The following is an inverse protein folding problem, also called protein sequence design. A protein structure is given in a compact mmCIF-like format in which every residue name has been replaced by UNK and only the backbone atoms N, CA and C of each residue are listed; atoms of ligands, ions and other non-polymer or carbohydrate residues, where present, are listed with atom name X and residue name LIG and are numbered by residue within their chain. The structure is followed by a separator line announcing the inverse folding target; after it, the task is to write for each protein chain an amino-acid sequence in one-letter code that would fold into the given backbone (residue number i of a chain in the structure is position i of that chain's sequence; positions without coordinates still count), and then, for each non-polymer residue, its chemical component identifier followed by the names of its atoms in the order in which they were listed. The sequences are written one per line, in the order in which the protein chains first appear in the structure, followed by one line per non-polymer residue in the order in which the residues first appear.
data_IF_819469459238
#
_entry.id   IF_819469459238
#
_cell.length_a   1.000
_cell.length_b   1.000
_cell.length_c   1.000
_cell.angle_alpha   90.00
_cell.angle_beta   90.00
_cell.angle_gamma   90.00
#
_symmetry.space_group_name_H-M   'P 1'
#
loop_
_entity.id
_entity.type
_entity.pdbx_description
1 polymer ?
#
# COMPACT_ATOMS: atom_id res chain seq x y z
N UNK A 1 24.87 -7.46 6.12
CA UNK A 1 23.77 -7.80 5.35
C UNK A 1 22.03 -7.26 5.96
N UNK A 2 21.34 -7.14 5.00
CA UNK A 2 20.20 -6.53 5.62
C UNK A 2 19.63 -6.99 6.91
N UNK A 3 19.22 -6.67 7.88
CA UNK A 3 18.55 -7.15 8.93
C UNK A 3 17.42 -8.08 8.37
N UNK A 4 16.73 -8.63 9.27
CA UNK A 4 15.04 -9.54 9.35
C UNK A 4 14.23 -8.57 9.33
N UNK A 5 14.04 -7.28 9.97
CA UNK A 5 13.09 -6.56 10.08
C UNK A 5 13.07 -5.78 8.85
N UNK A 6 14.77 -4.78 8.44
CA UNK A 6 14.21 -4.32 7.09
C UNK A 6 13.71 -5.12 5.79
N UNK A 7 14.19 -7.09 5.46
CA UNK A 7 13.79 -7.07 4.62
C UNK A 7 12.04 -7.87 4.22
N UNK A 8 11.74 -8.09 5.84
CA UNK A 8 10.09 -8.10 5.86
C UNK A 8 9.76 -6.59 5.69
N UNK A 9 10.14 -5.85 5.48
CA UNK A 9 9.15 -4.45 5.76
C UNK A 9 9.77 -3.88 4.00
N UNK A 10 10.65 -4.53 3.55
CA UNK A 10 10.83 -4.34 2.25
C UNK A 10 9.78 -5.22 0.98
N UNK A 11 9.89 -6.78 1.84
CA UNK A 11 8.75 -7.46 0.95
C UNK A 11 7.33 -6.52 1.17
N UNK A 12 6.63 -6.25 2.50
CA UNK A 12 5.60 -5.82 2.66
C UNK A 12 5.42 -4.75 1.88
N UNK A 13 6.53 -3.61 2.00
CA UNK A 13 6.36 -2.31 0.73
C UNK A 13 5.98 -2.96 -0.85
N UNK A 14 6.92 -3.80 -1.03
CA UNK A 14 6.83 -4.72 -2.64
C UNK A 14 5.69 -5.22 -2.71
N UNK A 15 4.81 -6.05 -1.62
CA UNK A 15 3.03 -6.13 -1.85
C UNK A 15 2.42 -5.08 -1.79
N UNK A 16 2.93 -3.92 -1.33
CA UNK A 16 1.53 -2.25 -1.44
C UNK A 16 1.95 -1.80 -3.18
N UNK A 17 3.80 -1.84 -3.92
CA UNK A 17 3.84 -1.35 -4.77
C UNK A 17 3.18 -2.00 -5.94
N UNK A 18 2.97 -3.56 -5.95
CA UNK A 18 2.86 -4.73 -6.53
C UNK A 18 0.95 -4.60 -6.55
N UNK A 19 0.63 -4.02 -5.62
CA UNK A 19 -0.77 -3.79 -5.06
C UNK A 19 -1.15 -1.89 -6.47
N UNK A 20 -0.38 -1.66 -6.49
CA UNK A 20 -1.07 -0.59 -7.03
C UNK A 20 -0.42 -0.57 -8.21
N UNK A 21 -0.09 -1.54 -9.11
CA UNK A 21 0.13 -2.14 -10.25
C UNK A 21 -1.65 -2.39 -10.26
N UNK A 22 -1.82 -3.34 -9.72
CA UNK A 22 -2.82 -4.35 -9.64
C UNK A 22 -4.01 -2.97 -9.91
N UNK A 23 -4.21 -1.42 -8.93
CA UNK A 23 -4.99 -0.68 -8.61
C UNK A 23 -5.20 -0.22 -9.57
N UNK A 24 -3.98 0.20 -10.83
CA UNK A 24 -4.01 0.67 -11.97
C UNK A 24 -5.04 -0.15 -12.88
N UNK A 25 -4.89 -1.41 -13.01
CA UNK A 25 -5.17 -2.29 -14.31
C UNK A 25 -6.47 -2.41 -13.58
N UNK A 26 -7.17 -2.34 -12.63
CA UNK A 26 -8.69 -2.28 -12.19
C UNK A 26 -9.09 -0.84 -11.38
N UNK A 27 -8.57 0.21 -12.25
CA UNK A 27 -9.10 1.62 -12.44
C UNK A 27 -9.34 1.65 -10.26
N UNK A 28 -8.95 1.45 -9.71
CA UNK A 28 -8.87 1.92 -8.80
C UNK A 28 -9.40 3.57 -7.95
N UNK A 29 -8.76 4.49 -8.98
CA UNK A 29 -9.45 5.92 -9.23
C UNK A 29 -11.18 6.06 -9.23
N UNK A 30 -11.85 4.82 -9.63
CA UNK A 30 -13.31 5.09 -9.36
C UNK A 30 -13.88 4.90 -8.15
N UNK A 31 -13.25 4.60 -7.32
CA UNK A 31 -13.47 4.33 -5.70
C UNK A 31 -13.11 6.16 -4.98
N UNK A 32 -12.51 6.53 -5.69
CA UNK A 32 -12.21 8.37 -4.82
C UNK A 32 -13.06 9.26 -5.29
N UNK A 33 -13.40 9.79 -4.26
CA UNK A 33 -14.21 10.79 -4.53
C UNK A 33 -13.89 11.81 -5.31
N UNK A 34 -12.56 12.27 -5.11
CA UNK A 34 -12.11 13.37 -6.52
C UNK A 34 -12.06 12.42 -8.13
N UNK A 35 -11.63 11.63 -8.02
CA UNK A 35 -11.19 11.42 -9.50
C UNK A 35 -11.85 10.01 -10.21
N UNK A 36 -13.54 9.74 -9.21
CA UNK A 36 -14.50 8.84 -9.45
C UNK A 36 -15.03 9.46 -10.95
N UNK A 37 -15.19 11.01 -10.74
CA UNK A 37 -15.68 11.84 -11.69
C UNK A 37 -15.09 12.85 -13.31
N UNK A 38 -13.70 12.23 -13.11
CA UNK A 38 -13.03 12.64 -14.04
C UNK A 38 -13.53 11.67 -15.24
N UNK A 39 -12.94 11.85 -16.74
CA UNK A 39 -13.07 11.51 -17.37
C UNK A 39 -11.52 10.22 -17.24
N UNK A 40 -12.02 9.17 -17.86
CA UNK A 40 -11.40 7.91 -17.23
C UNK A 40 -9.67 7.61 -17.76
N UNK A 41 -9.36 8.31 -19.11
CA UNK A 41 -8.09 8.29 -19.63
C UNK A 41 -7.17 9.76 -18.54
N UNK A 42 -8.01 11.21 -18.41
CA UNK A 42 -7.50 11.53 -17.16
C UNK A 42 -7.21 11.32 -15.94
N UNK A 43 -8.19 10.41 -15.29
CA UNK A 43 -8.20 9.87 -14.14
C UNK A 43 -7.00 9.08 -13.92
N UNK A 44 -6.69 8.05 -15.30
CA UNK A 44 -5.33 7.38 -15.18
C UNK A 44 -4.39 8.05 -14.85
N UNK A 45 -3.91 9.06 -16.05
CA UNK A 45 -2.70 9.85 -15.58
C UNK A 45 -2.62 10.39 -14.54
N UNK A 46 -3.72 10.82 -14.32
CA UNK A 46 -3.20 11.86 -12.79
C UNK A 46 -3.12 11.15 -11.51
N UNK A 47 -3.99 9.68 -11.67
CA UNK A 47 -3.75 8.71 -10.60
C UNK A 47 -1.91 8.35 -10.70
N UNK A 48 -1.85 7.95 -11.88
CA UNK A 48 -0.39 7.01 -11.93
C UNK A 48 0.86 8.51 -11.56
N UNK A 49 0.57 9.71 -11.45
CA UNK A 49 1.84 10.33 -11.80
C UNK A 49 1.74 10.74 -10.24
N UNK A 50 0.58 10.92 -9.77
CA UNK A 50 0.62 11.12 -7.93
C UNK A 50 1.21 9.86 -7.33
N UNK A 51 0.98 8.85 -7.76
CA UNK A 51 1.80 7.70 -7.13
C UNK A 51 3.78 7.44 -7.56
N UNK A 52 3.62 8.27 -8.42
CA UNK A 52 5.12 8.56 -9.08
C UNK A 52 5.80 9.29 -7.79
N UNK A 53 5.26 10.57 -7.36
CA UNK A 53 5.79 11.31 -5.96
C UNK A 53 5.34 10.84 -5.10
N UNK A 54 4.54 9.82 -4.66
CA UNK A 54 4.27 9.18 -3.00
C UNK A 54 5.85 7.97 -2.94
N UNK A 55 6.11 7.57 -4.65
CA UNK A 55 7.02 6.68 -4.30
C UNK A 55 8.57 7.26 -3.80
N UNK A 56 8.71 8.49 -4.51
CA UNK A 56 9.66 9.46 -3.80
C UNK A 56 9.54 10.04 -2.60
N UNK A 57 8.40 9.97 -1.89
CA UNK A 57 8.46 10.59 -0.71
C UNK A 57 8.66 9.67 0.20
N UNK A 58 8.09 8.29 -0.32
CA UNK A 58 8.35 7.46 0.50
C UNK A 58 9.84 6.58 0.90
N UNK A 59 10.51 6.85 -0.39
CA UNK A 59 12.19 6.02 -0.23
C UNK A 59 12.52 7.14 -0.07
N UNK A 60 12.51 8.36 0.00
CA UNK A 60 13.11 9.75 0.69
C UNK A 60 13.11 9.50 2.09
N UNK A 61 11.91 9.34 2.46
CA UNK A 61 11.80 9.16 4.47
C UNK A 61 12.60 7.63 4.67
N UNK A 62 12.58 6.41 4.01
CA UNK A 62 13.01 5.31 4.20
C UNK A 62 14.55 5.17 3.98
N UNK A 63 15.29 6.21 3.16
CA UNK A 63 16.44 6.19 3.17
C UNK A 63 17.02 7.64 4.11
N UNK A 64 16.46 8.13 5.20
CA UNK A 64 16.71 9.30 5.97
C UNK A 64 16.85 8.84 7.47
N UNK A 65 17.00 9.41 8.10
CA UNK A 65 17.05 9.52 9.88
C UNK A 65 16.03 9.15 9.78
N UNK A 66 14.70 9.38 9.32
CA UNK A 66 13.18 9.11 9.29
C UNK A 66 12.83 7.57 9.74
N UNK A 67 14.11 6.64 9.38
CA UNK A 67 13.38 5.07 8.75
C UNK A 67 12.64 4.57 9.71
N UNK A 68 12.95 4.40 11.35
CA UNK A 68 11.89 4.05 11.53
C UNK A 68 11.03 4.44 11.66
N UNK A 69 10.36 5.98 12.05
CA UNK A 69 9.39 6.54 11.98
C UNK A 69 8.31 5.77 10.59
N UNK A 70 9.17 6.03 9.37
CA UNK A 70 8.24 5.16 8.49
C UNK A 70 8.02 4.43 8.18
N UNK A 71 8.96 3.04 9.18
CA UNK A 71 8.20 1.62 8.90
C UNK A 71 7.02 2.01 9.85
N UNK A 72 6.41 2.44 11.40
CA UNK A 72 5.40 2.83 11.57
C UNK A 72 4.25 3.28 11.04
N UNK A 73 4.73 4.45 10.41
CA UNK A 73 3.45 4.73 9.58
C UNK A 73 2.89 4.31 8.52
N UNK A 74 4.20 3.24 8.05
CA UNK A 74 3.78 2.60 6.72
C UNK A 74 2.66 1.59 6.89
N UNK A 75 3.46 0.57 7.79
CA UNK A 75 2.85 -0.09 8.46
C UNK A 75 1.51 -0.30 8.74
N UNK A 76 1.27 0.86 9.49
CA UNK A 76 -0.14 1.18 10.36
C UNK A 76 -1.06 1.50 9.19
N UNK A 77 -0.75 2.27 7.75
CA UNK A 77 -1.18 2.71 6.28
C UNK A 77 -1.66 1.22 6.03
N UNK A 78 -0.60 0.51 5.77
CA UNK A 78 -1.24 -1.04 5.14
C UNK A 78 -2.10 -1.83 5.50
N UNK A 79 -2.10 -1.71 7.48
CA UNK A 79 -3.51 -2.56 7.87
C UNK A 79 -4.72 -1.82 7.80
N UNK A 80 -4.97 -0.80 7.97
CA UNK A 80 -6.30 0.36 7.36
C UNK A 80 -6.02 0.28 6.16
N UNK A 81 -5.67 -0.17 5.06
CA UNK A 81 -5.43 -0.32 3.66
C UNK A 81 -6.23 -1.01 3.23
N UNK A 82 -6.14 -2.53 3.68
CA UNK A 82 -6.22 -4.00 3.67
C UNK A 82 -7.64 -3.86 4.41
N UNK A 83 -7.85 -3.38 5.50
CA UNK A 83 -9.44 -3.51 6.41
C UNK A 83 -10.04 -2.65 5.07
N UNK A 84 -9.76 -0.90 4.44
CA UNK A 84 -10.83 -0.50 3.78
C UNK A 84 -10.92 -1.49 2.53
N UNK A 85 -10.27 -2.04 2.27
CA UNK A 85 -10.33 -3.14 0.68
C UNK A 85 -11.30 -3.94 1.37
N UNK A 86 -10.86 -4.76 2.65
CA UNK A 86 -12.24 -5.79 3.18
C UNK A 86 -13.45 -5.20 3.20
N UNK A 87 -13.65 -3.83 3.50
CA UNK A 87 -14.97 -3.34 3.34
C UNK A 87 -15.50 -2.82 2.72
N UNK A 88 -14.92 -2.35 1.71
CA UNK A 88 -15.04 -2.00 0.52
C UNK A 88 -15.45 -3.12 -0.50
N UNK A 89 -14.88 -4.09 -0.03
CA UNK A 89 -14.97 -5.58 -1.09
C UNK A 89 -16.09 -5.94 -1.81
N UNK A 90 -17.70 -5.30 -1.19
CA UNK A 90 -19.06 -5.90 -1.98
C UNK A 90 -19.36 -4.70 -2.97
N UNK A 91 -18.38 -3.30 -2.29
CA UNK A 91 -18.88 -1.80 -3.43
C UNK A 91 -19.01 -2.35 -4.95
N UNK A 92 -19.76 -1.82 -5.76
CA UNK A 92 -20.28 -1.77 -6.90
C UNK A 92 -18.83 -1.70 -8.18
N UNK A 93 -18.54 -0.61 -7.48
CA UNK A 93 -17.16 0.40 -8.12
C UNK A 93 -15.68 -0.93 -7.86
N UNK A 94 -15.84 -1.85 -6.96
CA UNK A 94 -14.92 -2.40 -6.68
C UNK A 94 -13.98 -3.28 -7.37
N UNK A 95 -12.97 -3.41 -7.86
CA UNK A 95 -12.85 -4.24 -9.38
C UNK A 95 -11.87 -4.97 -8.06
N UNK A 96 -11.72 -5.03 -7.25
CA UNK A 96 -10.37 -6.31 -6.31
C UNK A 96 -11.56 -7.48 -6.05
N UNK A 97 -12.18 -7.93 -6.75
CA UNK A 97 -12.92 -9.12 -6.27
C UNK A 97 -12.22 -10.56 -6.95
N UNK A 98 -10.99 -10.21 -7.17
CA UNK A 98 -10.59 -11.74 -7.72
C UNK A 98 -9.60 -12.14 -6.93
N UNK A 99 -9.13 -13.90 -6.67
CA UNK A 99 -8.11 -14.45 -6.00
C UNK A 99 -6.82 -13.19 -5.91
N UNK A 100 -6.51 -13.11 -6.97
CA UNK A 100 -4.60 -12.79 -7.20
C UNK A 100 -4.86 -11.36 -6.49
N UNK A 101 -5.96 -10.02 -6.78
CA UNK A 101 -5.92 -9.13 -5.64
C UNK A 101 -5.82 -9.30 -4.08
N UNK A 102 -6.67 -10.10 -3.71
CA UNK A 102 -6.91 -10.53 -2.45
C UNK A 102 -5.41 -11.15 -2.22
N UNK A 103 -4.60 -11.76 -2.83
CA UNK A 103 -3.42 -12.66 -2.22
C UNK A 103 -2.34 -11.50 -2.15
N UNK A 104 -2.54 -10.07 -2.72
CA UNK A 104 -1.50 -9.22 -2.66
C UNK A 104 -1.91 -8.29 -1.09
N UNK A 105 -3.24 -7.85 -1.03
CA UNK A 105 -3.63 -6.74 -0.68
C UNK A 105 -4.08 -7.66 1.23
N UNK A 106 -4.27 -8.78 1.38
CA UNK A 106 -4.59 -9.15 2.57
C UNK A 106 -3.03 -9.40 3.28
N UNK A 107 -1.76 -10.43 2.56
CA UNK A 107 -0.50 -10.68 2.88
C UNK A 107 -0.21 -8.95 3.48
N UNK A 108 -0.34 -8.47 2.78
CA UNK A 108 0.37 -6.94 3.07
C UNK A 108 -0.12 -6.23 3.98
N UNK A 109 -1.45 -6.96 4.76
CA UNK A 109 -2.00 -5.85 6.46
C UNK A 109 -1.30 -6.75 7.24
N UNK A 110 -1.33 -8.62 7.27
CA UNK A 110 -0.52 -9.34 8.26
C UNK A 110 0.40 -9.08 8.09
N UNK A 111 1.44 -9.14 7.31
CA UNK A 111 2.78 -8.42 6.96
C UNK A 111 3.23 -7.75 7.76
N UNK A 112 2.04 -6.21 7.71
CA UNK A 112 2.49 -4.84 8.66
C UNK A 112 2.35 -5.35 10.18
N UNK A 113 1.41 -6.04 10.41
CA UNK A 113 1.09 -6.25 11.87
C UNK A 113 2.41 -7.35 12.37
N UNK A 114 2.79 -8.39 11.91
CA UNK A 114 4.18 -8.79 11.99
C UNK A 114 5.13 -8.16 11.96
N UNK A 115 5.34 -7.35 11.08
CA UNK A 115 6.99 -6.32 10.95
C UNK A 115 6.75 -5.44 12.47
N UNK A 116 5.57 -4.66 12.71
CA UNK A 116 5.09 -4.16 13.86
C UNK A 116 5.25 -4.94 15.14
N UNK A 117 5.02 -5.84 15.68
CA UNK A 117 5.65 -6.97 16.45
C UNK A 117 6.75 -7.15 16.37
N UNK A 118 7.66 -7.52 15.22
CA UNK A 118 9.14 -7.64 15.04
C UNK A 118 9.91 -5.98 16.02
N UNK A 119 9.29 -5.11 15.17
CA UNK A 119 10.05 -3.71 15.35
C UNK A 119 10.26 -3.40 17.08
N UNK A 120 8.30 -3.54 17.54
CA UNK A 120 8.59 -3.16 19.17
C UNK A 120 9.38 -4.18 20.02
N UNK A 121 9.49 -5.73 19.66
CA UNK A 121 10.29 -6.47 20.28
C UNK A 121 12.32 -6.15 20.09
N UNK A 122 12.63 -5.07 19.04
CA UNK A 122 13.52 -5.02 18.94
C UNK A 122 14.16 -3.85 19.41
N UNK A 123 12.96 -2.64 20.31
CA UNK A 123 13.51 -1.09 20.47
C UNK A 123 13.19 -1.42 22.14
N UNK A 124 13.23 -2.45 22.91
CA UNK A 124 13.25 -3.18 24.42
C UNK A 124 14.77 -3.62 24.21
#
# INVERSE_FOLDING_TARGET
MPDLLLVLFLFNLSLFLLHEMDAIRRSEWRLFIILKDMEDAKAYKVFTFIHLFLYVFILSLLFSQYQTITFWVLDLFFIIHAILHLLFERHPRNGFKNTFSRSIIYPMGILAVIHILFLTNSSI
#
